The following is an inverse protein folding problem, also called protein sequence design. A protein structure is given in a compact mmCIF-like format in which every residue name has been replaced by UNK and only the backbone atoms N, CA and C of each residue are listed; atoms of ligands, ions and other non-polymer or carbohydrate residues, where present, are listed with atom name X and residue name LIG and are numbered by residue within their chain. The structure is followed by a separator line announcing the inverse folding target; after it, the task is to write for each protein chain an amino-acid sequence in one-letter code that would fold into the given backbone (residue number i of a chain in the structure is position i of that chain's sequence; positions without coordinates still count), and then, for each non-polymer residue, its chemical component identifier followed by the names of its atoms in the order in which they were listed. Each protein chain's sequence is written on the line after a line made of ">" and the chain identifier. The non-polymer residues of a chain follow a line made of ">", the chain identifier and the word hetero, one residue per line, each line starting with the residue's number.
data_IF_437695259366
#
_entry.id   IF_437695259366
#
_cell.length_a   1.000
_cell.length_b   1.000
_cell.length_c   1.000
_cell.angle_alpha   90.00
_cell.angle_beta   90.00
_cell.angle_gamma   90.00
#
_symmetry.space_group_name_H-M   'P 1'
#
loop_
_entity.id
_entity.type
_entity.pdbx_description
1 polymer ?
#
# COMPACT_ATOMS: atom_id res chain seq x y z
N UNK A 1 -17.57 21.18 3.04
CA UNK A 1 -16.23 21.34 2.31
C UNK A 1 -15.83 20.71 0.78
N UNK A 2 -15.68 21.42 -0.41
CA UNK A 2 -15.44 20.85 -1.66
C UNK A 2 -14.06 19.91 -1.27
N UNK A 3 -14.07 18.75 -1.86
CA UNK A 3 -12.88 18.24 -2.46
C UNK A 3 -12.29 18.55 -3.59
N UNK A 4 -10.95 19.54 -3.37
CA UNK A 4 -10.76 20.42 -4.90
C UNK A 4 -9.32 19.45 -5.54
N UNK A 5 -8.86 19.74 -6.60
CA UNK A 5 -8.47 19.19 -7.53
C UNK A 5 -6.40 18.94 -6.82
N UNK A 6 -6.53 20.06 -6.06
CA UNK A 6 -4.90 20.12 -5.38
C UNK A 6 -4.79 19.25 -3.97
N UNK A 7 -5.89 18.99 -3.48
CA UNK A 7 -6.26 17.88 -2.68
C UNK A 7 -6.03 16.50 -3.36
N UNK A 8 -6.83 15.60 -4.21
CA UNK A 8 -6.18 14.88 -5.01
C UNK A 8 -5.07 14.69 -5.15
N UNK A 9 -4.39 15.57 -5.86
CA UNK A 9 -3.12 15.37 -6.50
C UNK A 9 -2.36 15.29 -5.30
N UNK A 10 -2.42 15.75 -4.08
CA UNK A 10 -1.10 15.73 -2.95
C UNK A 10 -1.66 14.34 -2.52
N UNK A 11 -2.59 13.95 -2.52
CA UNK A 11 -3.24 12.96 -2.08
C UNK A 11 -2.78 11.78 -3.20
N UNK A 12 -2.82 11.52 -4.04
CA UNK A 12 -2.19 10.70 -5.11
C UNK A 12 -0.92 10.35 -5.09
N UNK A 13 -0.05 11.59 -5.01
CA UNK A 13 1.21 11.71 -5.29
C UNK A 13 2.04 11.34 -3.68
N UNK A 14 0.76 12.01 -2.29
CA UNK A 14 1.76 11.45 -0.72
C UNK A 14 1.47 9.33 -0.98
N UNK A 15 0.25 8.88 -1.67
CA UNK A 15 0.22 7.48 -1.68
C UNK A 15 1.37 6.96 -2.54
N UNK A 16 1.44 7.17 -4.07
CA UNK A 16 2.37 7.19 -4.94
C UNK A 16 3.61 6.43 -4.20
N UNK A 17 4.48 7.92 -3.77
CA UNK A 17 5.58 7.84 -2.67
C UNK A 17 6.04 6.91 -1.74
N UNK A 18 4.47 6.64 -1.02
CA UNK A 18 4.35 6.18 0.50
C UNK A 18 4.54 4.39 0.06
N UNK A 19 3.59 4.01 -1.67
CA UNK A 19 3.67 2.75 -1.81
C UNK A 19 5.00 2.10 -2.02
N UNK A 20 5.73 2.92 -2.80
CA UNK A 20 7.17 2.78 -2.96
C UNK A 20 7.82 2.54 -1.71
N UNK A 21 8.03 3.36 -0.81
CA UNK A 21 8.59 3.57 0.70
C UNK A 21 8.32 1.98 0.99
N UNK A 22 7.11 1.80 0.89
CA UNK A 22 6.75 0.36 1.56
C UNK A 22 7.69 -0.91 0.56
N UNK A 23 7.58 -0.57 -0.21
CA UNK A 23 8.27 -1.69 -1.24
C UNK A 23 9.69 -2.15 -0.32
N UNK A 24 10.41 -0.56 -0.53
CA UNK A 24 12.41 -0.76 0.11
C UNK A 24 12.00 -1.27 1.75
N UNK A 25 11.17 -0.95 2.47
CA UNK A 25 10.63 -1.14 3.68
C UNK A 25 10.08 -2.94 3.61
N UNK A 26 9.48 -3.26 2.87
CA UNK A 26 9.27 -4.67 3.16
C UNK A 26 10.52 -5.77 2.65
N UNK A 27 10.78 -5.30 1.43
CA UNK A 27 12.20 -6.05 0.99
C UNK A 27 12.92 -6.25 2.07
N UNK A 28 13.21 -4.88 2.90
CA UNK A 28 14.80 -5.51 3.43
C UNK A 28 14.29 -6.40 5.07
N UNK A 29 13.13 -6.36 4.71
CA UNK A 29 12.08 -7.07 6.47
C UNK A 29 12.26 -8.55 5.44
N UNK A 30 11.77 -8.79 4.29
CA UNK A 30 11.67 -10.22 3.74
C UNK A 30 13.28 -10.52 3.77
N UNK A 31 14.19 -9.95 3.35
CA UNK A 31 15.85 -10.12 3.48
C UNK A 31 16.51 -10.88 4.55
N UNK A 32 15.72 -9.82 5.88
CA UNK A 32 16.16 -11.05 6.96
C UNK A 32 15.20 -11.84 7.67
N UNK A 33 14.34 -12.11 6.76
CA UNK A 33 13.50 -13.80 7.01
C UNK A 33 14.60 -14.82 7.43
N UNK A 34 14.00 -15.71 8.12
CA UNK A 34 14.56 -17.15 7.67
C UNK A 34 14.50 -17.68 6.50
N UNK A 35 15.47 -18.54 5.86
CA UNK A 35 15.27 -19.30 4.92
C UNK A 35 13.79 -20.59 4.34
N UNK A 36 13.65 -20.47 5.82
CA UNK A 36 12.13 -21.29 5.66
C UNK A 36 10.65 -20.65 5.86
N UNK A 37 10.96 -19.57 6.49
CA UNK A 37 9.99 -18.74 6.22
C UNK A 37 10.26 -18.35 4.64
N UNK A 38 11.01 -18.00 3.77
CA UNK A 38 11.40 -17.42 2.19
C UNK A 38 10.71 -18.41 1.55
N UNK A 39 10.73 -20.08 1.68
CA UNK A 39 10.80 -21.07 1.15
C UNK A 39 8.76 -21.60 1.32
N UNK A 40 8.92 -21.08 2.04
CA UNK A 40 6.93 -21.33 2.14
C UNK A 40 6.32 -20.26 2.26
N UNK A 41 6.58 -19.49 1.65
CA UNK A 41 6.40 -17.85 1.07
C UNK A 41 6.44 -18.16 -0.44
N UNK A 42 7.50 -18.96 -0.81
CA UNK A 42 7.54 -19.05 -2.19
C UNK A 42 6.42 -20.47 -2.67
N UNK A 43 6.41 -20.96 -1.95
CA UNK A 43 5.26 -22.55 -2.17
C UNK A 43 4.33 -22.13 -2.44
N UNK A 44 3.59 -21.24 -1.63
CA UNK A 44 2.51 -20.98 -1.28
C UNK A 44 2.21 -19.22 -2.61
N UNK A 45 3.06 -18.99 -3.08
CA UNK A 45 2.83 -17.57 -4.11
C UNK A 45 4.04 -18.14 -5.20
N UNK A 46 4.43 -18.77 -5.80
CA UNK A 46 5.12 -18.68 -6.64
C UNK A 46 5.46 -17.66 -7.63
N UNK A 47 6.80 -17.08 -7.48
CA UNK A 47 7.45 -16.07 -8.30
C UNK A 47 6.63 -14.55 -7.58
N UNK A 48 5.81 -14.65 -6.13
CA UNK A 48 5.76 -13.44 -5.51
C UNK A 48 4.48 -13.05 -5.41
N UNK A 49 3.78 -12.49 -4.40
CA UNK A 49 2.49 -11.80 -4.57
C UNK A 49 2.13 -11.46 -5.47
N UNK A 50 2.95 -10.49 -6.00
CA UNK A 50 2.03 -9.61 -7.16
C UNK A 50 1.97 -9.85 -8.37
N UNK A 51 2.87 -11.50 -9.07
CA UNK A 51 2.70 -12.26 -9.93
C UNK A 51 1.44 -12.63 -9.65
N UNK A 52 1.05 -13.74 -8.28
CA UNK A 52 -0.05 -14.14 -8.45
C UNK A 52 -1.50 -13.30 -8.12
N UNK A 53 -1.58 -12.12 -8.39
CA UNK A 53 -2.31 -10.67 -8.18
C UNK A 53 -2.80 -10.49 -9.58
N UNK A 54 -1.52 -10.67 -10.80
CA UNK A 54 -1.66 -10.43 -12.01
C UNK A 54 -2.27 -11.43 -12.38
N UNK A 55 -1.69 -12.70 -12.00
CA UNK A 55 -2.33 -13.80 -12.94
C UNK A 55 -4.05 -14.13 -12.44
N UNK A 56 -4.44 -13.43 -11.19
CA UNK A 56 -5.95 -13.63 -11.01
C UNK A 56 -6.87 -12.51 -11.76
N UNK A 57 -6.23 -11.33 -11.68
CA UNK A 57 -6.33 -10.65 -12.92
C UNK A 57 -6.75 -11.09 -14.18
N UNK A 58 -5.63 -11.44 -14.64
CA UNK A 58 -5.83 -11.86 -15.99
C UNK A 58 -7.19 -13.23 -15.69
N UNK A 59 -6.93 -13.77 -14.93
CA UNK A 59 -8.36 -15.01 -14.97
C UNK A 59 -9.90 -14.50 -14.87
N UNK A 60 -9.82 -13.69 -14.12
CA UNK A 60 -11.39 -12.63 -14.22
C UNK A 60 -11.72 -12.13 -15.50
N UNK A 61 -10.60 -12.00 -16.61
CA UNK A 61 -10.74 -11.46 -17.85
C UNK A 61 -10.98 -12.48 -18.78
N UNK A 62 -10.53 -14.06 -18.14
CA UNK A 62 -10.35 -15.13 -19.21
C UNK A 62 -9.05 -15.30 -19.78
N UNK A 63 -8.27 -14.36 -19.66
CA UNK A 63 -6.82 -14.87 -19.87
C UNK A 63 -5.84 -14.95 -19.05
N UNK A 64 -4.56 -15.75 -19.80
CA UNK A 64 -3.76 -16.31 -19.05
C UNK A 64 -2.55 -16.07 -19.07
N UNK A 65 -1.92 -15.29 -18.13
CA UNK A 65 -0.92 -14.45 -18.46
C UNK A 65 0.53 -14.45 -18.01
N UNK A 66 1.33 -14.59 -18.78
CA UNK A 66 2.83 -15.14 -18.26
C UNK A 66 3.35 -13.96 -17.16
N UNK A 67 4.54 -15.08 -16.51
CA UNK A 67 4.86 -14.18 -14.97
C UNK A 67 5.15 -12.49 -15.37
N UNK A 68 5.76 -12.23 -16.49
CA UNK A 68 6.57 -11.30 -16.71
C UNK A 68 5.11 -10.08 -16.92
N UNK A 69 4.50 -10.43 -17.40
CA UNK A 69 2.73 -9.64 -17.81
C UNK A 69 2.18 -9.70 -16.23
N UNK A 70 1.98 -10.61 -16.06
CA UNK A 70 1.25 -10.70 -14.33
C UNK A 70 1.88 -10.05 -13.77
N UNK A 71 2.88 -10.01 -13.40
CA UNK A 71 3.91 -9.26 -12.26
C UNK A 71 3.77 -8.07 -12.74
N UNK A 72 3.91 -6.95 -14.05
CA UNK A 72 3.30 -5.69 -13.84
C UNK A 72 2.21 -5.65 -13.93
N UNK A 73 0.92 -6.01 -14.12
CA UNK A 73 0.02 -5.77 -13.65
C UNK A 73 -0.87 -5.56 -12.38
N UNK A 74 0.33 -6.98 -11.39
CA UNK A 74 -0.11 -6.52 -10.22
C UNK A 74 0.69 -5.68 -9.57
N UNK A 75 2.14 -5.16 -9.76
CA UNK A 75 2.35 -3.56 -9.89
C UNK A 75 1.70 -2.81 -9.87
N UNK A 76 0.63 -2.55 -11.34
CA UNK A 76 -0.02 -1.37 -11.47
C UNK A 76 -1.22 -1.34 -10.73
N UNK A 77 -1.95 -2.62 -10.05
CA UNK A 77 -2.78 -2.12 -8.93
C UNK A 77 -1.94 -1.90 -7.56
N UNK A 78 -1.09 -2.55 -7.26
CA UNK A 78 -0.47 -2.26 -5.79
C UNK A 78 0.04 -0.68 -5.88
N UNK A 79 0.58 -0.11 -6.94
CA UNK A 79 0.81 1.10 -7.16
C UNK A 79 -0.85 2.20 -7.49
N UNK A 80 -1.49 1.60 -7.83
CA UNK A 80 -3.04 2.04 -8.01
C UNK A 80 -3.80 2.35 -6.58
N UNK A 81 -3.50 0.96 -5.59
CA UNK A 81 -3.94 1.07 -4.32
C UNK A 81 -3.22 1.87 -3.11
N UNK A 82 -2.01 2.03 -3.64
CA UNK A 82 -0.96 2.92 -2.47
C UNK A 82 -1.53 4.69 -3.01
N UNK A 83 -1.96 5.15 -4.47
CA UNK A 83 -2.36 6.01 -4.82
C UNK A 83 -3.96 6.49 -4.22
N UNK A 84 -4.56 5.23 -4.55
CA UNK A 84 -6.14 5.44 -3.59
C UNK A 84 -6.32 5.62 -2.44
N UNK A 85 -5.35 5.27 -1.71
CA UNK A 85 -4.84 5.04 0.48
C UNK A 85 -4.42 6.98 0.32
N UNK A 86 -3.49 7.30 -0.60
CA UNK A 86 -3.10 8.79 -0.07
C UNK A 86 -4.37 10.05 -0.59
N UNK A 87 -5.32 9.38 -1.61
CA UNK A 87 -6.39 10.34 -1.29
C UNK A 87 -7.23 10.40 -0.73
N UNK A 88 -7.56 8.78 -0.31
CA UNK A 88 -8.95 8.90 1.23
C UNK A 88 -8.63 9.87 2.08
N UNK A 89 -7.33 9.47 2.61
CA UNK A 89 -6.61 10.04 3.23
C UNK A 89 -6.20 11.60 3.43
N UNK A 90 -6.08 12.11 2.38
CA UNK A 90 -5.84 13.74 2.19
C UNK A 90 -7.50 14.12 2.45
N UNK A 91 -8.95 13.57 1.94
CA UNK A 91 -9.92 13.53 2.10
C UNK A 91 -10.38 13.83 3.49
N UNK A 92 -9.48 12.84 4.30
CA UNK A 92 -10.33 12.76 5.69
C UNK A 92 -9.29 13.71 6.03
N UNK A 93 -8.33 14.05 6.12
CA UNK A 93 -7.54 15.29 6.59
C UNK A 93 -8.45 16.94 6.20
N UNK A 94 -9.17 16.65 4.91
CA UNK A 94 -9.81 17.89 4.84
C UNK A 94 -11.40 18.06 5.43
N UNK A 95 -11.33 16.49 6.32
CA UNK A 95 -12.37 16.59 6.67
C UNK A 95 -12.28 16.59 8.71
N UNK A 96 -11.22 17.10 8.79
CA UNK A 96 -10.75 17.68 10.52
C UNK A 96 -10.06 16.74 10.79
N UNK A 97 -9.07 15.82 10.22
CA UNK A 97 -8.70 14.74 10.35
C UNK A 97 -7.12 14.70 10.86
N UNK A 98 -6.43 14.93 11.97
CA UNK A 98 -5.07 14.65 12.16
C UNK A 98 -4.34 13.64 10.89
N UNK A 99 -3.43 14.69 10.43
CA UNK A 99 -2.87 13.61 8.53
C UNK A 99 -2.15 12.60 9.57
N UNK A 100 -1.03 12.44 10.27
CA UNK A 100 -0.90 11.06 10.90
C UNK A 100 -2.26 9.88 11.01
N UNK A 101 -2.86 10.28 12.14
CA UNK A 101 -4.23 9.83 12.42
C UNK A 101 -4.62 9.30 11.31
N UNK A 102 -5.16 9.72 10.21
CA UNK A 102 -6.00 10.18 8.91
C UNK A 102 -5.13 8.37 8.30
N UNK A 103 -3.72 8.74 7.96
CA UNK A 103 -2.69 7.78 7.70
C UNK A 103 -2.48 6.19 8.03
N UNK A 104 -2.41 6.69 9.04
CA UNK A 104 -2.35 5.22 10.06
C UNK A 104 -3.80 4.57 10.01
N UNK A 105 -4.91 5.35 10.18
CA UNK A 105 -6.07 4.38 10.12
C UNK A 105 -6.46 3.74 8.77
N UNK A 106 -6.15 4.48 7.61
CA UNK A 106 -5.82 4.15 6.48
C UNK A 106 -5.08 2.89 5.72
N UNK A 107 -3.69 3.00 5.96
CA UNK A 107 -3.17 1.97 6.60
C UNK A 107 -3.40 0.48 7.55
N UNK A 108 -4.28 0.84 8.14
CA UNK A 108 -4.62 -0.41 9.27
C UNK A 108 -5.68 -1.13 8.60
N UNK A 109 -6.68 -0.25 7.96
CA UNK A 109 -8.02 -0.51 7.14
C UNK A 109 -7.42 -1.19 5.80
N UNK A 110 -6.30 -0.70 4.75
CA UNK A 110 -5.99 -1.54 3.90
C UNK A 110 -5.25 -3.03 4.24
N UNK A 111 -4.22 -2.88 6.20
CA UNK A 111 -3.74 -4.14 6.38
C UNK A 111 -5.20 -4.75 5.94
N UNK A 112 -5.96 -4.72 6.99
CA UNK A 112 -7.00 -5.52 7.48
C UNK A 112 -8.02 -5.98 6.37
N UNK A 113 -8.27 -5.34 5.00
CA UNK A 113 -9.07 -5.41 4.01
C UNK A 113 -8.58 -6.20 3.19
N UNK A 114 -7.47 -5.97 2.50
CA UNK A 114 -6.23 -6.12 2.12
C UNK A 114 -5.69 -7.54 1.75
N UNK A 115 -4.82 -7.39 2.87
CA UNK A 115 -3.96 -8.55 3.14
C UNK A 115 -4.51 -9.83 4.10
N UNK A 116 -5.26 -9.44 5.13
CA UNK A 116 -6.29 -10.62 6.19
C UNK A 116 -7.48 -10.73 4.85
N UNK A 117 -8.38 -9.85 4.68
CA UNK A 117 -9.92 -9.74 5.06
C UNK A 117 -9.97 -10.32 2.66
N UNK A 118 -9.21 -9.92 2.29
CA UNK A 118 -9.82 -10.52 0.87
C UNK A 118 -8.60 -11.99 0.53
N UNK A 119 -7.97 -12.39 1.32
CA UNK A 119 -6.76 -13.13 1.46
C UNK A 119 -7.26 -13.90 0.62
N UNK A 120 -5.79 -13.92 -0.54
CA UNK A 120 -6.13 -15.10 -1.39
C UNK A 120 -6.23 -16.41 -0.13
N UNK A 121 -6.90 -17.66 -0.92
CA UNK A 121 -7.26 -18.77 -0.15
C UNK A 121 -6.25 -18.76 1.09
N UNK A 122 -4.79 -19.22 0.75
CA UNK A 122 -3.90 -19.26 1.32
C UNK A 122 -3.44 -18.38 2.55
N UNK A 123 -3.83 -16.88 3.02
CA UNK A 123 -3.41 -16.17 3.78
C UNK A 123 -3.08 -16.54 5.10
N UNK A 124 -4.05 -17.79 5.57
CA UNK A 124 -4.27 -18.34 7.33
C UNK A 124 -3.07 -19.66 7.23
N UNK A 125 -1.98 -20.03 5.85
CA UNK A 125 -1.07 -20.66 5.79
C UNK A 125 0.21 -19.54 5.44
N UNK A 126 0.20 -18.40 5.41
CA UNK A 126 1.26 -18.09 5.24
C UNK A 126 2.28 -17.63 6.89
N UNK A 127 3.85 -17.84 6.71
CA UNK A 127 4.28 -17.65 8.73
C UNK A 127 3.77 -16.61 8.74
N UNK A 128 3.42 -16.12 10.69
CA UNK A 128 3.28 -15.16 11.27
C UNK A 128 4.16 -14.07 10.86
N UNK A 129 5.49 -14.17 10.29
CA UNK A 129 6.55 -13.09 9.96
C UNK A 129 6.12 -12.55 8.91
N UNK A 130 5.38 -12.68 7.96
CA UNK A 130 4.98 -12.56 6.57
C UNK A 130 3.82 -11.61 7.31
N UNK A 131 2.32 -11.64 8.33
CA UNK A 131 1.81 -11.20 8.30
C UNK A 131 2.38 -9.73 9.19
N UNK A 132 3.39 -10.03 9.77
CA UNK A 132 4.40 -8.95 10.66
C UNK A 132 4.67 -8.25 9.35
N UNK A 133 5.37 -8.70 8.18
CA UNK A 133 5.69 -7.84 7.11
C UNK A 133 4.82 -7.34 6.60
N UNK A 134 3.62 -7.84 6.53
CA UNK A 134 2.36 -7.17 6.09
C UNK A 134 1.95 -5.32 6.93
N UNK A 135 1.95 -5.79 8.13
CA UNK A 135 1.49 -4.95 9.25
C UNK A 135 2.68 -3.19 9.12
N UNK A 136 4.02 -4.01 9.21
CA UNK A 136 4.70 -3.32 8.73
C UNK A 136 4.70 -2.29 7.84
N UNK A 137 4.40 -2.70 6.25
CA UNK A 137 4.28 -2.22 5.39
C UNK A 137 2.82 -1.45 5.53
N UNK A 138 2.05 -1.92 5.57
CA UNK A 138 1.10 -0.58 5.90
C UNK A 138 0.68 0.21 6.78
N UNK A 139 1.56 0.25 7.92
CA UNK A 139 2.19 1.63 8.79
C UNK A 139 3.09 1.98 8.18
N UNK A 140 4.03 1.84 7.59
CA UNK A 140 4.50 2.80 6.46
C UNK A 140 4.03 3.59 5.74
N UNK A 141 3.13 2.78 5.48
CA UNK A 141 2.56 3.49 3.78
C UNK A 141 1.42 4.68 4.94
N UNK A 142 0.97 3.69 5.67
CA UNK A 142 -0.02 5.63 6.77
C UNK A 142 0.92 6.56 6.81
N UNK A 143 1.86 6.13 7.86
CA UNK A 143 3.07 7.19 8.40
C UNK A 143 3.63 8.10 7.37
N UNK A 144 4.19 7.91 6.18
CA UNK A 144 4.15 7.90 4.91
C UNK A 144 3.59 9.30 4.39
N UNK A 145 2.08 8.67 3.87
CA UNK A 145 0.91 9.43 3.58
C UNK A 145 0.86 10.58 4.78
N UNK A 146 0.66 10.16 5.71
CA UNK A 146 0.59 10.99 6.89
C UNK A 146 1.47 12.63 7.10
N UNK A 147 2.51 12.02 7.13
CA UNK A 147 3.65 13.20 7.24
C UNK A 147 3.67 13.61 5.79
N UNK A 148 3.77 13.48 4.61
CA UNK A 148 3.74 14.20 3.62
C UNK A 148 2.46 15.21 3.38
N UNK A 149 1.51 14.77 3.38
CA UNK A 149 0.36 15.69 4.13
C UNK A 149 0.61 16.49 5.14
N UNK A 150 0.90 16.79 5.88
CA UNK A 150 1.27 17.48 7.15
C UNK A 150 2.32 18.80 6.66
N UNK A 151 3.53 17.97 6.03
CA UNK A 151 4.35 19.14 5.38
C UNK A 151 3.59 19.56 3.88
N UNK A 152 3.08 19.45 3.35
CA UNK A 152 2.05 20.44 2.16
C UNK A 152 0.94 20.89 2.85
N UNK A 153 0.66 20.72 4.07
CA UNK A 153 -0.37 22.19 4.95
C UNK A 153 0.53 22.68 5.32
N UNK A 154 1.81 22.33 6.09
CA UNK A 154 2.49 23.82 7.10
C UNK A 154 3.25 24.40 5.73
N UNK A 155 3.55 24.30 4.67
CA UNK A 155 4.33 25.02 3.32
C UNK A 155 3.17 26.15 2.85
N UNK A 156 1.62 26.06 3.30
CA UNK A 156 0.72 26.49 2.84
C UNK A 156 0.34 27.94 3.81
N UNK A 157 0.75 27.21 5.34
CA UNK A 157 0.69 28.64 6.28
C UNK A 157 1.46 29.65 6.19
N UNK A 158 2.79 29.21 6.38
CA UNK A 158 4.08 29.54 5.98
C UNK A 158 4.24 30.86 4.69
N UNK A 159 3.48 30.28 3.45
CA UNK A 159 3.23 31.59 2.29
C UNK A 159 1.94 32.43 2.63
N UNK A 160 1.19 32.65 3.72
CA UNK A 160 0.34 33.03 4.08
C UNK A 160 0.19 34.50 4.62
N UNK A 161 1.13 34.48 5.53
CA UNK A 161 1.74 35.11 6.59
C UNK A 161 2.68 36.56 5.82
N UNK A 162 1.90 37.79 5.64
CA UNK A 162 2.70 39.15 5.37
C UNK A 162 3.47 39.44 5.13
#
# INVERSE_FOLDING_TARGET
>A
MTVNRRTLASGALAGYTASRTMDAVTTRFLARQSEASRKREQELAPGGTLIQLGKQLGAVVGRDLDDATAGRAGLAVHRSLGTTYGVITAVLVRRGWRPVAAGLAVGTAAFLVVDEGTALPQATSYPLVSHLRGVVGHATVGLVIGVLLSLLESGKVSRRRP
#
